data_IF_461293350986
#
_entry.id   IF_461293350986
#
_cell.length_a   1.000
_cell.length_b   1.000
_cell.length_c   1.000
_cell.angle_alpha   90.00
_cell.angle_beta   90.00
_cell.angle_gamma   90.00
#
_symmetry.space_group_name_H-M   'P 1'
#
loop_
_entity.id
_entity.type
_entity.pdbx_description
1 polymer ?
#
# COMPACT_ATOMS: atom_id res chain seq x y z
N UNK A 1 -9.96 -6.90 31.71
CA UNK A 1 -9.91 -5.79 30.81
C UNK A 1 -8.39 -6.04 30.44
N UNK A 2 -7.99 -6.73 29.05
CA UNK A 2 -6.89 -6.62 28.90
C UNK A 2 -5.93 -5.47 27.93
N UNK A 3 -5.49 -4.83 28.62
CA UNK A 3 -4.45 -3.71 27.85
C UNK A 3 -4.36 -4.07 26.66
N UNK A 4 -4.95 -3.40 25.70
CA UNK A 4 -4.38 -3.76 24.05
C UNK A 4 -3.13 -3.23 24.36
N UNK A 5 -2.25 -4.20 23.80
CA UNK A 5 -0.80 -4.17 23.58
C UNK A 5 -0.79 -3.37 22.58
N UNK A 6 0.16 -2.31 22.29
CA UNK A 6 0.81 -1.44 21.26
C UNK A 6 1.44 -2.16 20.31
N UNK A 7 0.98 -3.10 19.86
CA UNK A 7 2.30 -3.90 19.37
C UNK A 7 2.55 -3.15 18.26
N UNK A 8 4.18 -3.15 18.13
CA UNK A 8 4.60 -2.27 17.34
C UNK A 8 4.56 -2.50 16.14
N UNK A 9 4.18 -1.48 14.69
CA UNK A 9 4.25 -1.81 13.27
C UNK A 9 5.26 -2.69 12.95
N UNK A 10 5.01 -3.29 11.89
CA UNK A 10 6.04 -3.99 11.58
C UNK A 10 6.83 -2.92 10.17
N UNK A 11 7.81 -2.64 9.92
CA UNK A 11 9.11 -1.95 9.60
C UNK A 11 9.32 -2.82 8.14
N UNK A 12 9.12 -2.10 7.33
CA UNK A 12 9.29 -2.36 5.62
C UNK A 12 9.95 -1.44 5.20
N UNK A 13 11.07 -2.12 4.75
CA UNK A 13 12.09 -1.05 3.67
C UNK A 13 11.46 -1.25 2.33
N UNK A 14 11.22 -0.28 1.27
CA UNK A 14 11.18 -0.43 -0.13
C UNK A 14 12.25 -0.06 -1.04
N UNK A 15 12.93 -0.40 -1.73
CA UNK A 15 13.81 -0.57 -3.15
C UNK A 15 12.73 -0.20 -4.45
N UNK A 16 13.16 1.10 -4.83
CA UNK A 16 12.57 1.64 -5.84
C UNK A 16 13.67 2.51 -6.95
N UNK A 17 13.45 2.01 -8.29
CA UNK A 17 15.27 2.19 -8.93
C UNK A 17 13.79 2.48 -10.65
N UNK A 18 14.18 3.66 -11.10
CA UNK A 18 13.54 3.83 -12.32
C UNK A 18 11.71 4.14 -12.16
N UNK A 19 11.28 4.07 -10.54
CA UNK A 19 9.80 4.74 -10.51
C UNK A 19 9.61 3.30 -10.25
N UNK A 20 10.34 1.82 -10.71
CA UNK A 20 9.61 0.44 -10.18
C UNK A 20 10.18 -0.13 -8.75
N UNK A 21 9.47 -0.86 -7.95
CA UNK A 21 9.83 -1.61 -7.48
C UNK A 21 10.57 -2.89 -7.47
N UNK A 22 11.75 -2.76 -6.78
CA UNK A 22 12.68 -3.72 -7.37
C UNK A 22 12.69 -4.62 -6.33
N UNK A 23 12.92 -4.48 -5.02
CA UNK A 23 12.80 -5.14 -3.79
C UNK A 23 12.08 -4.69 -2.41
N UNK A 24 11.14 -5.51 -2.06
CA UNK A 24 10.40 -5.18 -0.07
C UNK A 24 11.25 -6.05 0.71
N UNK A 25 11.72 -5.71 1.69
CA UNK A 25 12.63 -6.12 2.62
C UNK A 25 11.62 -5.87 3.88
N UNK A 26 11.52 -7.02 4.81
CA UNK A 26 10.70 -7.18 6.18
C UNK A 26 11.14 -8.51 6.93
N UNK A 27 11.28 -7.90 8.18
CA UNK A 27 11.25 -8.30 9.81
C UNK A 27 10.39 -9.79 9.56
N UNK A 28 9.24 -9.50 9.17
CA UNK A 28 8.49 -10.50 9.24
C UNK A 28 7.91 -10.85 8.09
N UNK A 29 7.02 -12.21 7.90
CA UNK A 29 6.45 -12.83 6.69
C UNK A 29 5.26 -12.02 6.48
N UNK A 30 5.23 -10.94 5.27
CA UNK A 30 4.40 -10.71 5.21
C UNK A 30 3.91 -10.51 3.41
N UNK A 31 2.22 -10.50 3.21
CA UNK A 31 2.14 -11.09 1.82
C UNK A 31 1.85 -9.44 1.31
N UNK A 32 2.64 -9.16 0.60
CA UNK A 32 3.22 -7.76 -0.09
C UNK A 32 2.41 -7.46 -1.43
N UNK A 33 1.79 -6.40 -1.77
CA UNK A 33 1.20 -6.50 -3.02
C UNK A 33 1.38 -5.21 -3.22
N UNK A 34 2.40 -4.45 -4.69
CA UNK A 34 2.85 -4.04 -4.97
C UNK A 34 1.88 -3.39 -6.79
N UNK A 35 0.95 -1.91 -6.31
CA UNK A 35 0.64 -1.59 -7.55
C UNK A 35 0.94 -0.33 -8.36
N UNK A 36 1.19 -0.48 -9.48
CA UNK A 36 1.47 0.83 -10.26
C UNK A 36 0.76 1.73 -10.58
N UNK A 37 0.09 2.65 -10.19
CA UNK A 37 -0.71 3.95 -9.90
C UNK A 37 -0.29 5.29 -11.13
N UNK A 38 0.54 5.09 -11.66
CA UNK A 38 1.13 5.66 -12.25
C UNK A 38 0.04 5.92 -13.98
N UNK A 39 -0.51 7.15 -14.60
CA UNK A 39 -0.95 7.14 -15.24
C UNK A 39 -0.25 6.89 -16.81
N UNK A 40 -0.51 5.83 -17.28
CA UNK A 40 0.23 5.76 -18.43
C UNK A 40 0.04 6.98 -19.23
N UNK A 41 1.29 7.76 -20.37
CA UNK A 41 0.52 8.78 -21.10
C UNK A 41 -0.86 8.47 -22.46
N UNK A 42 -1.19 7.26 -22.31
CA UNK A 42 -2.17 6.76 -22.87
C UNK A 42 -3.07 5.75 -22.29
N UNK A 43 -3.48 6.35 -21.23
CA UNK A 43 -4.16 5.73 -20.82
C UNK A 43 -5.72 5.72 -20.57
N UNK A 44 -6.45 4.36 -21.14
CA UNK A 44 -7.98 4.20 -21.72
C UNK A 44 -8.49 4.68 -20.44
N UNK A 45 -9.76 4.55 -20.82
CA UNK A 45 -10.44 5.50 -19.56
C UNK A 45 -10.87 4.17 -18.26
N UNK A 46 -11.02 2.54 -19.29
CA UNK A 46 -11.20 1.68 -17.60
C UNK A 46 -9.89 1.65 -17.09
N UNK A 47 -8.88 1.96 -17.56
CA UNK A 47 -7.47 1.89 -16.74
C UNK A 47 -7.56 3.01 -15.02
N UNK A 48 -7.90 4.04 -16.11
CA UNK A 48 -8.37 5.60 -15.05
C UNK A 48 -9.71 5.08 -14.22
N UNK A 49 -10.64 4.09 -14.14
CA UNK A 49 -11.53 3.68 -13.71
C UNK A 49 -10.89 3.28 -12.44
N UNK A 50 -10.49 1.74 -13.21
CA UNK A 50 -9.62 1.04 -11.98
C UNK A 50 -8.84 0.95 -11.16
N UNK A 51 -7.93 2.13 -11.83
CA UNK A 51 -6.95 3.24 -10.64
C UNK A 51 -7.36 3.96 -9.68
N UNK A 52 -8.53 4.63 -10.04
CA UNK A 52 -9.44 5.22 -8.90
C UNK A 52 -10.13 4.47 -7.93
N UNK A 53 -10.26 3.30 -8.34
CA UNK A 53 -11.20 2.12 -7.30
C UNK A 53 -10.25 1.70 -6.25
N UNK A 54 -8.81 1.31 -6.51
CA UNK A 54 -7.51 1.10 -6.08
C UNK A 54 -7.13 2.21 -5.11
N UNK A 55 -6.85 3.24 -5.70
CA UNK A 55 -6.88 4.17 -4.74
C UNK A 55 -7.58 4.77 -3.72
N UNK A 56 -9.04 4.31 -3.84
CA UNK A 56 -9.85 4.85 -2.95
C UNK A 56 -10.13 3.82 -1.44
N UNK A 57 -10.00 2.57 -2.38
CA UNK A 57 -9.73 1.25 -1.23
C UNK A 57 -8.92 1.79 -0.31
N UNK A 58 -7.52 1.86 -1.11
CA UNK A 58 -6.08 2.12 -0.42
C UNK A 58 -6.42 3.19 0.87
N UNK A 59 -7.24 4.37 0.35
CA UNK A 59 -7.49 5.69 1.30
C UNK A 59 -8.14 5.14 2.43
N UNK A 60 -9.17 4.47 2.26
CA UNK A 60 -10.27 3.32 3.15
C UNK A 60 -9.94 2.84 4.19
N UNK A 61 -8.64 1.74 3.43
CA UNK A 61 -7.51 1.24 4.60
C UNK A 61 -6.64 1.37 5.40
N UNK A 62 -5.98 3.00 4.77
CA UNK A 62 -5.43 3.62 5.09
C UNK A 62 -6.38 4.11 6.50
N UNK A 63 -7.41 4.68 5.83
CA UNK A 63 -7.44 5.51 7.43
C UNK A 63 -7.91 4.51 8.53
N UNK A 64 -8.87 3.02 8.28
CA UNK A 64 -8.52 2.58 9.11
C UNK A 64 -7.62 2.33 10.16
N UNK A 65 -6.48 1.80 9.63
CA UNK A 65 -5.07 1.82 10.22
C UNK A 65 -4.95 2.98 11.25
N UNK A 66 -5.06 3.98 10.42
CA UNK A 66 -4.65 5.10 11.52
C UNK A 66 -5.89 5.73 12.44
N UNK A 67 -7.05 5.18 12.06
CA UNK A 67 -8.05 5.29 13.35
C UNK A 67 -7.63 4.43 14.68
N UNK A 68 -6.93 3.08 14.64
CA UNK A 68 -6.28 2.19 15.80
C UNK A 68 -5.21 2.85 16.60
N UNK A 69 -5.06 3.69 15.81
CA UNK A 69 -3.65 5.13 16.54
C UNK A 69 -3.98 5.88 17.11
#
# INVERSE_FOLDING_TARGET
MESSENKPMTKVIIHVEGGLVQAVYSAEELDIQVYDLDLSDFATTSEVAERKVIAADLAKEIKGLKQIY
#
